data_IF_832278874732
#
_entry.id   IF_832278874732
#
_cell.length_a   1.000
_cell.length_b   1.000
_cell.length_c   1.000
_cell.angle_alpha   90.00
_cell.angle_beta   90.00
_cell.angle_gamma   90.00
#
_symmetry.space_group_name_H-M   'P 1'
#
loop_
_entity.id
_entity.type
_entity.pdbx_description
1 polymer ?
#
# COMPACT_ATOMS: atom_id res chain seq x y z
N UNK A 1 34.50 -2.83 27.94
CA UNK A 1 33.98 -3.62 26.92
C UNK A 1 32.58 -2.87 27.13
N UNK A 2 32.13 -2.04 26.04
CA UNK A 2 30.31 -1.77 25.84
C UNK A 2 29.93 -2.65 24.97
N UNK A 3 28.65 -3.41 25.31
CA UNK A 3 27.84 -4.51 24.68
C UNK A 3 27.35 -3.98 23.36
N UNK A 4 28.07 -4.39 22.13
CA UNK A 4 27.37 -4.43 20.89
C UNK A 4 25.73 -4.52 20.75
N UNK A 5 25.25 -2.81 21.09
CA UNK A 5 24.08 -3.03 20.79
C UNK A 5 23.13 -2.89 19.43
N UNK A 6 23.18 -3.93 19.57
CA UNK A 6 22.15 -4.83 17.84
C UNK A 6 22.00 -3.76 17.01
N UNK A 7 21.89 -3.27 16.15
CA UNK A 7 20.84 -2.48 14.97
C UNK A 7 19.39 -2.99 15.33
N UNK A 8 18.15 -2.61 15.47
CA UNK A 8 16.75 -2.15 15.14
C UNK A 8 16.27 -2.64 13.91
N UNK A 9 17.14 -1.98 12.83
CA UNK A 9 16.73 -2.24 11.61
C UNK A 9 16.64 -3.52 10.80
N UNK A 10 17.23 -4.80 10.90
CA UNK A 10 16.69 -6.32 10.83
C UNK A 10 15.55 -6.60 11.78
N UNK A 11 15.33 -5.79 12.86
CA UNK A 11 14.31 -6.51 14.21
C UNK A 11 13.14 -5.59 13.72
N UNK A 12 13.21 -4.78 12.90
CA UNK A 12 11.49 -3.73 12.20
C UNK A 12 10.91 -4.17 11.85
N UNK A 13 11.10 -5.89 11.21
CA UNK A 13 10.13 -6.51 10.35
C UNK A 13 9.70 -7.39 11.79
N UNK A 14 9.91 -7.14 12.69
CA UNK A 14 9.10 -7.64 14.10
C UNK A 14 7.66 -6.83 14.27
N UNK A 15 6.73 -7.66 14.42
CA UNK A 15 5.25 -7.17 14.33
C UNK A 15 4.69 -7.26 15.66
N UNK A 16 5.38 -7.40 16.53
CA UNK A 16 5.67 -7.16 18.03
C UNK A 16 6.01 -5.71 18.66
N UNK A 17 6.65 -5.22 17.54
CA UNK A 17 6.90 -3.77 17.64
C UNK A 17 6.27 -2.97 17.46
N UNK A 18 5.30 -1.95 18.24
CA UNK A 18 4.40 -1.69 17.70
C UNK A 18 4.22 -0.07 17.07
N UNK A 19 3.81 0.64 16.12
CA UNK A 19 3.96 1.60 15.98
C UNK A 19 3.92 1.54 14.41
N UNK A 20 3.64 2.04 13.41
CA UNK A 20 3.79 2.35 11.82
C UNK A 20 5.22 3.07 11.93
N UNK A 21 5.32 4.25 12.19
CA UNK A 21 6.78 4.68 12.37
C UNK A 21 7.88 4.94 13.72
N UNK A 22 7.43 3.88 13.93
CA UNK A 22 8.85 3.45 15.00
C UNK A 22 10.03 3.74 15.08
N UNK A 23 10.62 4.29 15.85
CA UNK A 23 11.87 4.86 15.70
C UNK A 23 11.87 6.17 14.58
N UNK A 24 10.89 6.53 14.15
CA UNK A 24 11.32 8.19 13.50
C UNK A 24 10.60 9.35 14.74
N UNK A 25 10.90 10.21 14.21
CA UNK A 25 10.51 11.16 15.19
C UNK A 25 10.31 12.51 14.14
N UNK A 26 9.44 13.97 14.67
CA UNK A 26 9.25 14.89 14.03
C UNK A 26 10.38 16.00 15.20
N UNK A 27 11.40 16.54 14.56
CA UNK A 27 12.02 17.70 14.65
C UNK A 27 12.24 18.74 13.63
N UNK A 28 11.71 19.99 14.04
CA UNK A 28 11.94 21.22 13.50
C UNK A 28 11.34 21.15 11.70
N UNK A 29 10.34 20.49 11.82
CA UNK A 29 9.30 20.19 10.64
C UNK A 29 10.00 18.50 9.87
N UNK A 30 10.66 18.06 10.46
CA UNK A 30 11.76 17.42 9.46
C UNK A 30 11.56 15.81 9.77
N UNK A 31 11.53 14.70 9.63
CA UNK A 31 10.93 13.50 9.59
C UNK A 31 12.22 12.32 9.85
N UNK A 32 12.83 12.29 11.28
CA UNK A 32 14.19 11.68 11.25
C UNK A 32 14.27 10.36 12.44
N UNK A 33 15.42 9.64 11.90
CA UNK A 33 15.43 8.88 12.64
C UNK A 33 16.15 8.53 13.97
N UNK A 34 15.00 8.10 14.93
CA UNK A 34 15.53 8.21 16.35
C UNK A 34 17.01 7.53 16.25
N UNK A 35 18.05 8.11 17.03
CA UNK A 35 19.77 7.85 16.84
C UNK A 35 19.65 6.42 18.34
N UNK A 36 18.96 7.04 19.11
CA UNK A 36 18.76 5.87 20.71
C UNK A 36 18.28 4.77 19.98
N UNK A 37 17.15 4.63 19.56
CA UNK A 37 16.43 3.20 18.51
C UNK A 37 17.51 2.46 17.72
N UNK A 38 18.28 3.30 17.05
CA UNK A 38 18.66 2.71 15.61
C UNK A 38 20.18 3.52 15.21
N UNK A 39 20.92 2.80 16.31
CA UNK A 39 22.53 3.28 16.36
C UNK A 39 23.16 2.60 15.11
N UNK A 40 22.67 1.56 14.72
CA UNK A 40 23.72 1.00 13.74
C UNK A 40 24.05 1.89 12.85
N UNK A 41 23.37 3.07 12.42
CA UNK A 41 24.16 4.20 10.91
C UNK A 41 24.17 5.40 11.59
N UNK A 42 24.36 5.82 12.85
CA UNK A 42 24.36 6.79 13.74
C UNK A 42 23.73 8.15 13.31
N UNK A 43 22.51 7.62 12.12
CA UNK A 43 21.71 8.70 11.03
C UNK A 43 22.28 9.14 9.77
N UNK A 44 23.63 8.72 9.81
CA UNK A 44 24.73 9.10 8.42
C UNK A 44 24.19 8.12 7.23
N UNK A 45 23.90 6.92 7.53
CA UNK A 45 23.28 6.34 5.81
C UNK A 45 24.41 5.29 5.87
N UNK A 46 25.52 5.32 6.73
CA UNK A 46 26.63 4.15 6.53
C UNK A 46 27.16 3.77 8.04
N UNK A 47 27.46 2.48 7.74
CA UNK A 47 27.75 1.72 9.00
C UNK A 47 29.61 0.83 8.75
N UNK A 48 30.36 1.17 9.72
CA UNK A 48 31.41 0.55 9.79
C UNK A 48 30.85 -0.89 9.95
N UNK A 49 31.79 -1.60 8.60
CA UNK A 49 32.07 -3.48 8.94
C UNK A 49 33.25 -3.47 10.09
N UNK A 50 33.19 -3.52 11.06
CA UNK A 50 34.83 -4.44 12.08
C UNK A 50 35.27 -5.09 11.75
N UNK A 51 34.87 -6.23 10.68
CA UNK A 51 35.32 -7.23 10.21
C UNK A 51 36.36 -7.39 9.23
N UNK A 52 35.31 -6.46 7.97
CA UNK A 52 35.84 -5.76 6.82
C UNK A 52 36.89 -4.79 6.61
N UNK A 53 36.73 -3.83 7.69
CA UNK A 53 37.16 -2.13 7.70
C UNK A 53 36.68 -1.47 5.98
N UNK A 54 35.58 -2.04 6.14
CA UNK A 54 34.60 -1.63 5.03
C UNK A 54 33.12 -0.47 5.16
N UNK A 55 33.05 0.22 4.67
CA UNK A 55 31.27 1.00 4.95
C UNK A 55 30.72 0.06 4.46
N UNK A 56 29.45 0.09 4.83
CA UNK A 56 28.39 -0.57 4.70
C UNK A 56 27.43 0.68 4.56
N UNK A 57 26.73 1.06 3.40
CA UNK A 57 25.63 1.82 2.79
C UNK A 57 24.67 1.67 4.14
N UNK A 58 24.09 2.03 4.42
CA UNK A 58 22.74 1.78 5.69
C UNK A 58 21.38 2.35 4.42
N UNK A 59 20.16 1.34 4.32
CA UNK A 59 19.36 2.09 3.49
C UNK A 59 18.52 3.24 3.99
N UNK A 60 18.72 3.86 5.73
CA UNK A 60 18.22 4.14 6.59
C UNK A 60 17.74 6.12 5.78
N UNK A 61 18.49 6.62 5.12
CA UNK A 61 18.57 7.80 4.73
C UNK A 61 17.04 7.56 3.28
N UNK A 62 17.61 6.36 2.16
CA UNK A 62 16.75 6.18 1.41
C UNK A 62 15.07 5.78 2.16
N UNK A 63 15.07 5.13 3.17
CA UNK A 63 13.57 4.68 3.76
C UNK A 63 13.41 6.29 3.93
N UNK A 64 13.96 6.43 5.05
CA UNK A 64 13.12 8.04 5.33
C UNK A 64 12.60 8.97 4.50
N UNK A 65 13.38 9.35 3.58
CA UNK A 65 12.81 9.96 2.26
C UNK A 65 11.96 9.69 1.58
N UNK A 66 11.71 8.17 1.00
CA UNK A 66 11.20 7.35 0.88
C UNK A 66 9.36 7.74 1.58
N UNK A 67 9.51 7.31 3.10
CA UNK A 67 8.63 7.82 4.07
C UNK A 67 7.78 9.06 4.30
N UNK A 68 8.65 10.30 3.81
CA UNK A 68 8.16 11.38 4.14
C UNK A 68 7.61 11.71 2.84
N UNK A 69 8.18 11.07 1.15
CA UNK A 69 7.57 11.19 -0.04
C UNK A 69 5.76 11.04 0.05
N UNK A 70 5.98 9.72 0.96
CA UNK A 70 4.95 8.65 1.12
C UNK A 70 3.57 9.69 2.35
N UNK A 71 4.11 10.40 3.32
CA UNK A 71 3.45 11.57 3.89
C UNK A 71 2.98 12.70 3.32
N UNK A 72 4.09 13.23 2.36
CA UNK A 72 3.85 14.19 1.75
C UNK A 72 2.41 14.31 0.77
N UNK A 73 2.49 12.78 -0.13
CA UNK A 73 1.69 12.33 -1.25
C UNK A 73 0.49 12.39 -0.67
N UNK A 74 -0.03 11.69 0.70
CA UNK A 74 -0.84 11.90 1.60
C UNK A 74 -1.45 13.12 1.63
N UNK A 75 -0.73 13.92 2.51
CA UNK A 75 -1.37 15.32 3.01
C UNK A 75 -1.56 16.18 1.61
N UNK A 76 -0.95 15.65 0.04
CA UNK A 76 -1.70 16.62 -1.38
C UNK A 76 -2.91 16.29 -1.84
N UNK A 77 -2.67 14.65 -1.63
CA UNK A 77 -4.45 13.79 -1.82
C UNK A 77 -5.37 13.85 -0.80
N UNK A 78 -5.53 13.98 0.30
CA UNK A 78 -6.30 14.08 1.48
C UNK A 78 -6.04 15.37 2.55
N UNK A 79 -5.72 16.57 1.61
CA UNK A 79 -5.11 17.42 2.40
C UNK A 79 -6.49 18.19 3.88
N UNK A 80 -7.39 17.50 3.43
CA UNK A 80 -9.01 18.02 4.61
C UNK A 80 -9.33 16.58 5.56
N UNK A 81 -8.34 15.74 5.32
CA UNK A 81 -8.58 14.63 6.34
C UNK A 81 -7.04 14.77 7.43
N UNK A 82 -6.54 15.76 7.65
CA UNK A 82 -5.55 15.65 8.70
C UNK A 82 -5.08 14.98 10.07
N UNK A 83 -6.84 15.00 10.27
CA UNK A 83 -6.62 14.27 11.59
C UNK A 83 -7.23 12.58 11.68
N UNK A 84 -6.88 11.85 10.52
CA UNK A 84 -6.64 10.50 9.76
C UNK A 84 -5.66 10.02 9.40
N UNK A 85 -4.79 10.82 9.76
CA UNK A 85 -3.35 10.76 9.42
C UNK A 85 -2.61 9.37 9.83
N UNK A 86 -1.98 8.53 8.56
CA UNK A 86 -1.98 7.29 8.13
C UNK A 86 -1.04 7.42 8.87
N UNK A 87 0.10 7.89 10.34
CA UNK A 87 0.91 7.45 11.43
C UNK A 87 0.18 7.49 12.69
N UNK A 88 -1.26 8.29 12.70
CA UNK A 88 -1.74 8.35 14.14
C UNK A 88 -3.18 7.26 14.39
N UNK A 89 -2.58 5.79 13.99
CA UNK A 89 -3.49 5.04 13.67
C UNK A 89 -3.62 4.47 15.54
N UNK A 90 -4.42 3.66 16.08
CA UNK A 90 -4.38 3.33 16.88
C UNK A 90 -3.15 1.89 16.96
N UNK A 91 -2.92 1.34 18.21
CA UNK A 91 -1.84 0.55 18.62
C UNK A 91 -2.55 -0.53 17.92
N UNK A 92 -3.46 -1.81 18.29
CA UNK A 92 -3.46 -2.34 18.05
C UNK A 92 -4.56 -2.69 16.03
N UNK A 93 -4.87 -1.70 15.79
CA UNK A 93 -5.07 -1.50 13.88
C UNK A 93 -3.75 -1.55 13.50
N UNK A 94 -2.72 -0.59 13.96
CA UNK A 94 -1.08 -0.80 13.80
C UNK A 94 -0.64 -2.00 13.46
N UNK A 95 -1.21 -2.54 14.83
CA UNK A 95 -0.46 -4.18 14.89
C UNK A 95 -1.12 -4.99 13.59
N UNK A 96 -2.10 -5.03 13.50
CA UNK A 96 -2.81 -6.12 12.39
C UNK A 96 -2.37 -5.46 10.90
N UNK A 97 -2.71 -4.11 10.51
CA UNK A 97 -1.67 -3.88 9.59
C UNK A 97 -0.07 -3.97 8.98
N UNK A 98 0.46 -3.97 9.95
CA UNK A 98 1.86 -4.41 9.90
C UNK A 98 1.76 -5.98 10.07
N UNK A 99 1.03 -6.78 10.68
CA UNK A 99 1.17 -8.50 10.53
C UNK A 99 1.00 -8.96 9.29
N UNK A 100 -0.14 -7.97 8.42
CA UNK A 100 -0.69 -8.43 7.28
C UNK A 100 0.62 -7.80 5.89
N UNK A 101 1.14 -6.60 6.09
CA UNK A 101 2.18 -6.15 5.70
C UNK A 101 3.52 -7.73 5.52
N UNK A 102 3.66 -7.99 7.12
CA UNK A 102 5.17 -9.08 6.84
C UNK A 102 4.37 -10.29 6.77
N UNK A 103 3.16 -10.55 6.42
CA UNK A 103 2.70 -11.96 5.93
C UNK A 103 2.49 -11.82 4.34
N UNK A 104 2.69 -11.04 3.62
CA UNK A 104 2.32 -10.92 2.01
C UNK A 104 4.29 -10.83 1.80
N UNK A 105 5.25 -10.00 2.81
CA UNK A 105 6.58 -10.25 2.65
C UNK A 105 7.43 -11.58 2.47
N UNK A 106 6.29 -12.20 3.74
CA UNK A 106 6.70 -13.75 3.90
C UNK A 106 6.49 -14.49 2.57
N UNK A 107 5.42 -14.52 1.78
CA UNK A 107 4.35 -15.03 1.10
C UNK A 107 3.51 -15.53 1.35
N UNK A 108 3.19 -15.71 2.57
CA UNK A 108 1.88 -16.15 3.58
C UNK A 108 0.80 -16.07 2.67
N UNK A 109 0.76 -15.21 1.96
CA UNK A 109 -0.03 -14.26 1.05
C UNK A 109 -0.14 -14.50 -0.17
N UNK A 110 -1.55 -14.16 -0.48
CA UNK A 110 -1.04 -13.74 -2.38
C UNK A 110 -0.65 -12.30 -2.23
N UNK A 111 0.29 -12.36 -4.16
CA UNK A 111 0.89 -10.96 -3.62
C UNK A 111 -0.59 -10.04 -4.69
N UNK A 112 -1.44 -10.09 -4.65
CA UNK A 112 -2.37 -9.76 -5.20
C UNK A 112 -3.40 -9.63 -3.42
N UNK A 113 -4.45 -8.58 -3.16
CA UNK A 113 -5.70 -8.18 -2.12
C UNK A 113 -6.40 -7.72 -2.88
N UNK A 114 -7.56 -7.87 -2.79
CA UNK A 114 -9.17 -6.70 -3.03
C UNK A 114 -9.90 -6.86 -1.75
N UNK A 115 -10.00 -5.50 -1.41
CA UNK A 115 -11.04 -5.20 -0.13
C UNK A 115 -12.30 -4.34 -0.73
N UNK A 116 -13.22 -4.14 0.61
CA UNK A 116 -14.02 -3.59 -0.14
C UNK A 116 -14.04 -1.99 0.64
N UNK A 117 -13.52 -1.06 0.33
CA UNK A 117 -13.70 0.25 0.50
C UNK A 117 -14.50 1.40 1.14
N UNK A 118 -14.62 2.37 1.42
CA UNK A 118 -15.78 3.52 1.90
C UNK A 118 -15.20 4.78 1.14
N UNK A 119 -15.80 5.58 0.38
CA UNK A 119 -15.84 6.90 -0.46
C UNK A 119 -15.80 7.89 1.00
N UNK A 120 -14.89 8.75 0.18
CA UNK A 120 -14.47 9.83 1.17
C UNK A 120 -13.58 9.84 2.31
N UNK A 121 -13.14 8.72 2.14
CA UNK A 121 -12.28 8.79 3.47
C UNK A 121 -11.01 8.20 3.01
N UNK A 122 -9.41 8.52 3.60
CA UNK A 122 -8.49 7.66 2.84
C UNK A 122 -8.38 6.23 3.50
N UNK A 123 -7.50 5.26 2.92
CA UNK A 123 -7.75 3.91 3.40
C UNK A 123 -6.49 3.99 4.00
N UNK A 124 -6.17 2.52 4.90
CA UNK A 124 -5.56 1.88 5.26
C UNK A 124 -4.24 1.34 4.85
N UNK A 125 -4.22 1.78 3.24
CA UNK A 125 -3.52 1.57 2.47
C UNK A 125 -2.28 2.67 2.65
N UNK A 126 -2.47 3.87 3.06
CA UNK A 126 -1.81 4.59 3.36
C UNK A 126 -0.42 4.22 4.57
N UNK A 127 -0.97 3.82 5.68
CA UNK A 127 -0.04 3.26 6.70
C UNK A 127 0.18 2.37 6.45
N UNK A 128 -0.10 1.28 5.76
CA UNK A 128 0.38 0.23 5.05
C UNK A 128 1.73 0.42 4.00
N UNK A 129 1.50 1.34 3.55
CA UNK A 129 2.45 1.87 2.56
C UNK A 129 3.77 2.04 3.32
N UNK A 130 3.27 3.54 4.49
CA UNK A 130 4.78 4.02 5.23
C UNK A 130 4.84 2.54 6.17
N UNK A 131 4.59 1.54 6.33
CA UNK A 131 4.78 0.76 7.57
C UNK A 131 5.91 -0.19 6.10
N UNK A 132 5.59 -0.50 4.83
CA UNK A 132 6.08 -1.37 4.15
C UNK A 132 7.53 -0.39 3.35
N UNK A 133 7.29 0.68 3.82
CA UNK A 133 8.50 1.51 3.13
C UNK A 133 9.31 1.50 4.11
N UNK A 134 9.12 1.77 5.81
CA UNK A 134 10.30 1.99 6.72
C UNK A 134 10.63 1.47 7.42
N UNK A 135 9.30 0.07 7.81
CA UNK A 135 9.97 -1.01 8.45
C UNK A 135 10.56 -2.20 7.53
N UNK A 136 9.91 -2.53 6.43
CA UNK A 136 10.32 -3.44 5.89
C UNK A 136 11.24 -3.11 4.46
N UNK A 137 11.47 -1.66 4.21
CA UNK A 137 12.09 -1.32 2.99
C UNK A 137 11.65 -1.41 1.87
N UNK A 138 10.53 -1.27 1.34
CA UNK A 138 9.98 -1.73 1.01
C UNK A 138 9.50 -0.44 -0.23
N UNK A 139 9.82 -0.25 -1.67
CA UNK A 139 9.94 0.36 -2.42
C UNK A 139 7.68 0.65 -2.81
N UNK A 140 6.94 1.57 -2.13
CA UNK A 140 5.81 1.47 -2.08
C UNK A 140 5.07 2.74 -2.53
N UNK A 141 4.15 2.27 -3.47
CA UNK A 141 3.58 3.33 -4.56
C UNK A 141 2.07 2.94 -4.23
N UNK A 142 1.46 4.95 -3.72
CA UNK A 142 0.25 4.77 -3.90
C UNK A 142 -0.70 5.42 -4.79
N UNK A 143 -1.89 4.79 -5.16
CA UNK A 143 -2.68 5.87 -6.12
C UNK A 143 -3.91 5.81 -5.67
N UNK A 144 -4.54 7.08 -5.52
CA UNK A 144 -5.71 7.52 -5.49
C UNK A 144 -6.61 7.34 -6.86
N UNK A 145 -7.34 6.47 -7.56
CA UNK A 145 -7.18 6.24 -8.97
C UNK A 145 -8.29 7.03 -9.55
N UNK A 146 -9.32 7.96 -8.76
CA UNK A 146 -10.10 9.08 -8.98
C UNK A 146 -8.86 10.58 -9.20
N UNK A 147 -7.92 10.73 -8.55
CA UNK A 147 -6.84 11.84 -8.53
C UNK A 147 -5.50 11.44 -9.39
N UNK A 148 -5.65 10.38 -10.20
CA UNK A 148 -4.40 9.86 -10.46
C UNK A 148 -4.16 10.63 -11.61
N UNK A 149 -2.57 11.21 -12.38
CA UNK A 149 -2.26 11.69 -13.67
C UNK A 149 -1.77 10.45 -14.23
N UNK A 150 -0.85 10.66 -15.38
CA UNK A 150 -0.36 9.87 -15.71
C UNK A 150 1.23 9.94 -15.50
N UNK A 151 1.86 10.59 -14.66
CA UNK A 151 2.95 11.09 -14.36
C UNK A 151 2.88 10.07 -12.79
N UNK A 152 1.68 9.93 -12.16
CA UNK A 152 1.37 9.51 -10.53
C UNK A 152 0.85 8.04 -10.65
N UNK A 153 0.27 7.79 -11.51
CA UNK A 153 -0.48 6.17 -12.27
C UNK A 153 0.39 5.10 -12.49
N UNK A 154 1.83 5.27 -12.57
CA UNK A 154 2.45 3.76 -12.28
C UNK A 154 3.51 4.50 -11.38
N UNK A 155 4.18 3.68 -10.60
CA UNK A 155 5.46 3.89 -10.37
C UNK A 155 6.87 4.51 -11.43
N UNK A 156 7.85 5.01 -10.90
CA UNK A 156 8.99 5.43 -11.50
C UNK A 156 9.55 4.28 -11.78
N UNK A 157 10.32 4.04 -13.47
CA UNK A 157 11.16 2.75 -13.14
C UNK A 157 12.35 3.27 -12.45
N UNK A 158 12.82 3.66 -11.22
CA UNK A 158 13.58 3.27 -10.89
C UNK A 158 14.33 2.00 -10.99
N UNK A 159 15.73 1.65 -11.06
CA UNK A 159 16.03 0.33 -11.60
C UNK A 159 16.55 -0.03 -10.64
N UNK A 160 16.55 -0.15 -9.19
CA UNK A 160 17.33 -1.10 -7.98
C UNK A 160 15.74 -2.02 -7.93
N UNK A 161 16.16 -3.35 -7.96
CA UNK A 161 15.48 -4.89 -7.72
C UNK A 161 15.09 -4.87 -6.50
N UNK A 162 14.63 -4.05 -5.92
CA UNK A 162 13.81 -3.65 -4.51
C UNK A 162 12.60 -4.19 -4.87
N UNK A 163 12.03 -5.18 -4.11
CA UNK A 163 10.57 -5.29 -3.82
C UNK A 163 9.40 -4.15 -3.93
N UNK A 164 8.35 -3.85 -4.99
CA UNK A 164 7.67 -3.26 -5.09
C UNK A 164 6.24 -3.80 -4.57
N UNK A 165 5.57 -2.78 -4.05
CA UNK A 165 4.19 -2.66 -3.34
C UNK A 165 3.22 -1.50 -3.41
N UNK A 166 2.20 -1.73 -4.48
CA UNK A 166 1.75 -0.87 -5.36
C UNK A 166 0.05 -1.25 -4.22
N UNK A 167 -0.51 0.37 -4.02
CA UNK A 167 -1.69 0.35 -3.42
C UNK A 167 -2.70 0.92 -4.35
N UNK A 168 -3.74 0.38 -4.60
CA UNK A 168 -4.85 1.60 -5.36
C UNK A 168 -6.06 1.55 -4.45
N UNK A 169 -6.09 2.80 -3.92
CA UNK A 169 -7.71 2.80 -3.21
C UNK A 169 -8.46 3.58 -4.10
N UNK A 170 -9.72 3.51 -3.19
CA UNK A 170 -10.80 4.33 -3.71
C UNK A 170 -11.02 4.12 -5.41
N UNK A 171 -11.12 2.92 -5.72
CA UNK A 171 -11.18 2.26 -7.02
C UNK A 171 -12.84 2.23 -7.10
N UNK A 172 -13.76 3.40 -7.81
CA UNK A 172 -15.00 3.49 -8.05
C UNK A 172 -14.90 3.55 -9.85
N UNK A 173 -16.29 3.75 -10.34
CA UNK A 173 -16.66 4.39 -11.61
C UNK A 173 -15.96 3.87 -12.85
N UNK A 174 -15.84 2.50 -12.71
CA UNK A 174 -14.92 1.73 -13.79
C UNK A 174 -15.80 1.07 -15.08
N UNK A 175 -17.20 1.85 -14.93
CA UNK A 175 -17.84 2.22 -16.14
C UNK A 175 -17.00 3.51 -17.06
N UNK A 176 -16.56 4.00 -16.33
CA UNK A 176 -15.02 5.31 -17.19
C UNK A 176 -14.51 3.99 -17.75
N UNK A 177 -14.48 4.37 -19.18
CA UNK A 177 -13.35 3.32 -19.61
C UNK A 177 -11.56 3.87 -19.67
N UNK A 178 -11.86 5.38 -18.84
CA UNK A 178 -10.51 5.93 -18.59
C UNK A 178 -9.99 5.21 -17.27
N UNK A 179 -11.16 4.98 -16.29
CA UNK A 179 -10.80 4.72 -14.88
C UNK A 179 -10.64 3.00 -15.21
N UNK A 180 -11.36 2.18 -15.68
CA UNK A 180 -11.28 0.90 -16.43
C UNK A 180 -9.63 0.94 -17.01
N UNK A 181 -9.33 1.27 -18.01
CA UNK A 181 -8.04 1.45 -18.47
C UNK A 181 -6.71 1.75 -17.53
N UNK A 182 -7.05 2.35 -16.94
CA UNK A 182 -6.11 3.04 -15.48
C UNK A 182 -5.94 2.04 -14.93
N UNK A 183 -6.65 1.33 -14.52
CA UNK A 183 -6.58 0.20 -13.27
C UNK A 183 -6.12 -0.91 -14.06
N UNK A 184 -6.29 -1.47 -15.58
CA UNK A 184 -5.81 -2.74 -15.66
C UNK A 184 -4.08 -2.18 -16.14
N UNK A 185 -4.27 -0.71 -16.48
CA UNK A 185 -2.23 -0.86 -16.85
C UNK A 185 -1.54 -0.74 -14.98
N UNK A 186 -1.93 -0.71 -14.28
CA UNK A 186 -1.98 -0.77 -12.80
C UNK A 186 -1.11 -2.18 -12.64
N UNK A 187 -2.52 -3.06 -13.33
CA UNK A 187 -2.87 -4.73 -12.90
C UNK A 187 -1.69 -5.56 -13.75
N UNK A 188 -1.50 -4.79 -14.94
CA UNK A 188 -0.82 -4.86 -15.85
C UNK A 188 1.10 -4.97 -15.51
N UNK A 189 1.68 -3.85 -14.71
CA UNK A 189 2.38 -3.49 -14.44
C UNK A 189 2.80 -4.33 -13.55
N UNK A 190 1.83 -4.57 -12.13
CA UNK A 190 1.98 -5.43 -11.05
C UNK A 190 2.14 -6.68 -11.16
N UNK A 191 1.54 -7.13 -12.58
CA UNK A 191 2.04 -8.96 -12.51
C UNK A 191 3.11 -8.93 -13.66
N UNK A 192 3.37 -7.91 -14.19
CA UNK A 192 5.07 -8.08 -15.08
C UNK A 192 5.78 -7.90 -14.44
N UNK A 193 5.96 -7.43 -13.12
CA UNK A 193 6.92 -6.29 -12.34
C UNK A 193 7.22 -7.38 -10.98
N UNK A 194 6.11 -8.58 -10.96
CA UNK A 194 5.75 -9.55 -9.66
C UNK A 194 6.21 -8.23 -8.52
N UNK A 195 5.49 -7.59 -8.32
CA UNK A 195 4.42 -6.46 -7.58
C UNK A 195 3.27 -6.76 -6.78
N UNK A 196 3.89 -6.70 -5.17
CA UNK A 196 2.76 -7.01 -4.55
C UNK A 196 1.44 -5.51 -4.55
N UNK A 197 0.22 -5.89 -5.14
CA UNK A 197 -1.04 -5.08 -5.29
C UNK A 197 -2.23 -5.21 -4.13
N UNK A 198 -2.25 -4.39 -3.68
CA UNK A 198 -3.35 -4.00 -2.59
C UNK A 198 -4.49 -2.93 -3.84
N UNK A 199 -6.13 -3.68 -4.09
CA UNK A 199 -7.19 -2.51 -4.43
C UNK A 199 -7.70 -2.68 -3.62
N UNK A 200 -8.52 -1.37 -3.35
CA UNK A 200 -9.95 -1.03 -2.33
C UNK A 200 -10.45 -1.01 -3.51
N UNK A 201 -12.10 -1.37 -3.21
CA UNK A 201 -12.99 -1.34 -4.54
C UNK A 201 -14.11 -0.64 -3.50
N UNK A 202 -14.70 0.81 -4.01
CA UNK A 202 -15.55 1.09 -3.61
C UNK A 202 -16.69 1.22 -4.09
N UNK A 203 -18.00 1.21 -3.14
CA UNK A 203 -19.01 1.04 -3.45
C UNK A 203 -19.75 2.77 -3.48
N UNK A 204 -20.13 2.81 -4.15
CA UNK A 204 -21.10 4.29 -4.43
C UNK A 204 -22.09 4.11 -3.79
N UNK A 205 -22.41 4.95 -2.53
CA UNK A 205 -23.56 4.70 -1.81
C UNK A 205 -24.66 5.38 -2.65
N UNK A 206 -25.81 4.18 -3.43
CA UNK A 206 -26.88 4.24 -4.05
C UNK A 206 -27.60 5.17 -3.07
N UNK A 207 -27.94 5.94 -3.19
CA UNK A 207 -29.36 7.28 -2.37
C UNK A 207 -30.56 6.42 -2.95
N UNK A 208 -31.29 5.57 -2.16
CA UNK A 208 -32.79 4.86 -2.90
C UNK A 208 -33.33 6.10 -3.22
N UNK A 209 -33.69 5.79 -4.53
CA UNK A 209 -34.53 6.47 -5.28
C UNK A 209 -36.11 6.22 -4.87
N UNK A 210 -36.38 6.42 -3.77
CA UNK A 210 -38.34 6.30 -3.80
C UNK A 210 -38.75 6.53 -5.03
N UNK A 211 -39.69 4.97 -5.79
CA UNK A 211 -40.24 5.18 -6.63
C UNK A 211 -41.46 5.80 -7.05
N UNK A 212 -41.80 6.76 -7.66
CA UNK A 212 -42.64 7.05 -8.60
C UNK A 212 -42.67 6.46 -9.29
N UNK A 213 -43.09 5.28 -9.90
CA UNK A 213 -42.77 4.81 -10.62
C UNK A 213 -43.53 4.60 -12.25
N UNK A 214 -43.73 5.86 -12.46
CA UNK A 214 -44.24 6.14 -13.99
C UNK A 214 -43.54 7.54 -14.93
N UNK A 215 -42.30 8.28 -14.66
CA UNK A 215 -41.80 9.15 -15.04
C UNK A 215 -41.09 8.29 -15.86
N UNK A 216 -40.45 9.06 -16.93
CA UNK A 216 -39.22 8.34 -17.58
C UNK A 216 -37.77 8.94 -17.03
N UNK A 217 -38.02 9.81 -16.52
CA UNK A 217 -36.27 10.63 -15.10
C UNK A 217 -36.60 9.63 -14.30
N UNK A 218 -37.47 8.56 -13.68
CA UNK A 218 -37.05 7.41 -12.59
C UNK A 218 -36.83 6.35 -12.88
N UNK A 219 -37.23 6.28 -14.49
CA UNK A 219 -36.65 4.75 -15.17
C UNK A 219 -34.77 5.00 -15.77
N UNK A 220 -34.81 6.45 -16.06
CA UNK A 220 -33.26 6.47 -16.66
C UNK A 220 -32.25 6.62 -15.33
N UNK A 221 -32.71 7.42 -14.30
CA UNK A 221 -32.36 7.13 -12.91
C UNK A 221 -32.22 5.85 -12.53
N UNK A 222 -33.28 4.89 -13.13
CA UNK A 222 -32.77 3.15 -12.33
C UNK A 222 -32.21 2.54 -13.16
N UNK A 223 -32.00 2.88 -14.62
CA UNK A 223 -30.80 1.93 -15.87
C UNK A 223 -29.79 2.77 -15.02
N UNK A 224 -29.01 3.39 -14.94
CA UNK A 224 -27.90 4.42 -14.12
C UNK A 224 -27.47 3.54 -13.16
N UNK A 225 -28.20 4.23 -12.48
CA UNK A 225 -28.24 2.87 -11.00
C UNK A 225 -27.75 1.24 -11.17
N UNK A 226 -28.46 0.89 -12.33
CA UNK A 226 -28.16 -0.54 -12.23
C UNK A 226 -26.84 -0.79 -12.71
N UNK A 227 -26.54 -0.29 -13.66
CA UNK A 227 -25.17 -0.04 -14.28
C UNK A 227 -24.24 0.69 -13.65
N UNK A 228 -23.51 0.91 -12.64
CA UNK A 228 -23.19 1.48 -11.30
C UNK A 228 -22.90 0.15 -10.08
N UNK A 229 -24.36 -0.31 -9.83
CA UNK A 229 -23.99 -1.74 -9.50
C UNK A 229 -23.25 -2.59 -9.33
N UNK A 230 -23.34 -2.63 -11.01
CA UNK A 230 -22.31 -4.20 -11.73
C UNK A 230 -20.83 -4.30 -10.68
N UNK A 231 -20.73 -5.88 -10.65
CA UNK A 231 -19.50 -6.28 -10.32
C UNK A 231 -18.29 -5.30 -10.87
N UNK A 232 -17.38 -4.52 -10.45
CA UNK A 232 -16.16 -3.97 -10.67
C UNK A 232 -15.67 -4.62 -12.10
N UNK A 233 -15.07 -6.39 -11.38
CA UNK A 233 -14.74 -7.00 -12.88
C UNK A 233 -15.57 -7.07 -14.06
N UNK A 234 -16.98 -6.85 -14.43
CA UNK A 234 -17.66 -6.96 -15.33
C UNK A 234 -17.07 -5.22 -16.30
N UNK A 235 -16.56 -4.78 -15.99
CA UNK A 235 -15.70 -3.13 -16.52
C UNK A 235 -14.73 -3.79 -17.32
N UNK A 236 -13.94 -4.66 -16.67
CA UNK A 236 -12.09 -5.12 -17.07
C UNK A 236 -12.37 -6.39 -17.91
N UNK A 237 -11.37 -5.80 -19.12
CA UNK A 237 -10.85 -7.04 -19.78
C UNK A 237 -10.46 -8.09 -19.54
N UNK A 238 -10.91 -9.42 -19.81
CA UNK A 238 -10.73 -10.51 -19.63
C UNK A 238 -9.49 -10.78 -19.18
N UNK A 239 -8.55 -10.41 -19.40
CA UNK A 239 -7.14 -10.51 -19.53
C UNK A 239 -6.43 -9.83 -18.12
N UNK A 240 -7.17 -9.14 -18.21
CA UNK A 240 -7.01 -7.80 -16.87
C UNK A 240 -7.95 -8.97 -15.48
N UNK A 241 -8.77 -9.49 -15.77
CA UNK A 241 -9.29 -9.97 -14.61
C UNK A 241 -9.03 -11.03 -14.34
N UNK A 242 -8.27 -12.14 -15.20
CA UNK A 242 -7.13 -13.42 -15.31
C UNK A 242 -6.09 -13.25 -14.29
N UNK A 243 -5.09 -11.38 -14.97
CA UNK A 243 -4.02 -11.11 -14.35
C UNK A 243 -4.37 -10.70 -12.53
N UNK A 244 -5.58 -10.45 -12.77
CA UNK A 244 -6.05 -10.03 -11.43
C UNK A 244 -6.02 -11.26 -10.05
N UNK A 245 -6.79 -12.50 -11.17
CA UNK A 245 -6.80 -13.96 -10.47
C UNK A 245 -5.88 -14.31 -9.76
N UNK A 246 -4.58 -14.22 -10.54
CA UNK A 246 -3.24 -15.07 -10.77
C UNK A 246 -2.78 -14.13 -9.64
N UNK A 247 -2.62 -12.66 -9.69
CA UNK A 247 -2.24 -12.01 -8.20
C UNK A 247 -2.71 -12.04 -6.94
N UNK A 248 -3.92 -12.71 -7.22
CA UNK A 248 -4.51 -12.92 -5.79
C UNK A 248 -5.10 -14.38 -5.26
N UNK A 249 -4.17 -15.56 -6.06
CA UNK A 249 -4.48 -17.10 -5.90
C UNK A 249 -2.90 -17.21 -5.03
N UNK A 250 -2.77 -18.07 -4.62
CA UNK A 250 -1.77 -18.60 -3.52
C UNK A 250 -0.80 -19.18 -4.66
N UNK A 251 0.70 -18.97 -4.96
CA UNK A 251 1.22 -19.64 -5.76
C UNK A 251 1.55 -21.26 -5.85
N UNK A 252 0.72 -22.13 -6.89
CA UNK A 252 0.71 -23.60 -7.06
C UNK A 252 1.66 -24.35 -5.97
N UNK A 253 3.05 -23.79 -6.02
CA UNK A 253 3.84 -24.25 -4.99
C UNK A 253 3.78 -24.27 -3.61
N UNK A 254 2.95 -23.62 -3.23
CA UNK A 254 3.30 -23.61 -1.85
C UNK A 254 1.80 -24.79 -1.50
N UNK A 255 0.91 -25.77 -2.13
CA UNK A 255 -0.02 -26.62 -2.33
C UNK A 255 0.41 -27.77 -2.66
N UNK A 256 2.08 -27.69 -2.93
CA UNK A 256 2.72 -29.04 -3.01
C UNK A 256 3.68 -29.23 -1.85
N UNK A 257 3.59 -28.27 -1.18
CA UNK A 257 4.28 -28.19 0.74
C UNK A 257 3.54 -28.47 1.25
N UNK A 258 3.07 -29.76 1.65
CA UNK A 258 1.85 -29.66 2.76
C UNK A 258 2.37 -28.90 4.35
N UNK A 259 1.91 -27.89 4.23
CA UNK A 259 2.15 -26.63 5.32
C UNK A 259 0.99 -27.70 6.24
N UNK A 260 1.14 -28.29 7.21
CA UNK A 260 0.43 -28.77 8.45
C UNK A 260 0.30 -27.87 9.41
N UNK A 261 -0.61 -27.37 10.00
CA UNK A 261 -0.58 -25.84 10.91
C UNK A 261 -0.92 -26.99 12.29
N UNK A 262 0.09 -26.75 13.32
CA UNK A 262 0.21 -27.09 14.26
C UNK A 262 -0.60 -25.66 15.44
#
# INVERSE_FOLDING_TARGET
>A
MISQRGCILKSLANPMLNGILLGLEWRDYELLANDKLLPCCEGRGFTEDPQHATQIRCSLVKRVRATEAILYQYMKTWSHCRDLAPHSIHASHSARLLRQVAESLKGYRPQGSVVNGRQGKPSDFWAMALASTWRFGIHSHVVTLSKATPKTLLPSPDKENDTLAIFVEQVDKLWDDKQAAALEAIVNYAYNSNALLWIEFCKEQSHKVEADSFSLEANFKRRISNVKSRSPYEFLDQDCVSRLKSLCSFPKSFAEEGFVYD
#
